data_IF_599577854437
#
_entry.id   IF_599577854437
#
_cell.length_a   1.000
_cell.length_b   1.000
_cell.length_c   1.000
_cell.angle_alpha   90.00
_cell.angle_beta   90.00
_cell.angle_gamma   90.00
#
_symmetry.space_group_name_H-M   'P 1'
#
loop_
_entity.id
_entity.type
_entity.pdbx_description
1 polymer ?
#
# COMPACT_ATOMS: atom_id res chain seq x y z
N UNK A 1 -27.90 -6.16 14.78
CA UNK A 1 -26.29 -5.27 14.69
C UNK A 1 -26.26 -4.14 14.80
N UNK A 2 -25.12 -3.51 15.12
CA UNK A 2 -25.40 -2.15 14.62
C UNK A 2 -24.99 -1.89 13.28
N UNK A 3 -25.59 -1.25 12.48
CA UNK A 3 -25.59 -0.47 10.90
C UNK A 3 -23.80 -0.17 10.64
N UNK A 4 -23.51 0.85 11.75
CA UNK A 4 -22.39 1.93 11.55
C UNK A 4 -21.23 0.67 11.90
N UNK A 5 -20.90 -0.22 12.85
CA UNK A 5 -20.27 -1.25 13.17
C UNK A 5 -19.80 -1.89 11.69
N UNK A 6 -20.73 -2.09 11.20
CA UNK A 6 -21.36 -3.72 9.73
C UNK A 6 -20.06 -2.81 8.98
N UNK A 7 -20.91 -1.14 8.87
CA UNK A 7 -19.77 -0.19 7.99
C UNK A 7 -18.41 -0.03 8.10
N UNK A 8 -18.12 -0.08 9.68
CA UNK A 8 -16.84 0.04 9.73
C UNK A 8 -16.26 -1.48 9.15
N UNK A 9 -16.48 -2.64 9.31
CA UNK A 9 -15.97 -4.05 8.35
C UNK A 9 -15.85 -4.28 7.26
N UNK A 10 -17.04 -3.75 6.70
CA UNK A 10 -17.06 -3.53 5.03
C UNK A 10 -15.51 -2.89 4.93
N UNK A 11 -15.53 -1.50 4.92
CA UNK A 11 -14.69 -1.15 5.15
C UNK A 11 -12.49 -1.30 5.16
N UNK A 12 -12.84 -2.32 6.63
CA UNK A 12 -11.77 -3.28 6.66
C UNK A 12 -11.54 -3.94 5.61
N UNK A 13 -12.58 -4.80 5.87
CA UNK A 13 -12.53 -5.98 4.71
C UNK A 13 -12.02 -5.39 3.10
N UNK A 14 -12.75 -3.98 2.81
CA UNK A 14 -12.01 -3.52 1.23
C UNK A 14 -10.62 -2.92 1.05
N UNK A 15 -10.21 -2.73 2.70
CA UNK A 15 -8.64 -2.40 2.55
C UNK A 15 -7.43 -3.57 2.54
N UNK A 16 -8.68 -4.77 3.22
CA UNK A 16 -7.42 -6.14 3.36
C UNK A 16 -7.87 -6.84 2.32
N UNK A 17 -8.64 -6.63 1.50
CA UNK A 17 -8.50 -7.42 -0.41
C UNK A 17 -7.63 -6.81 -0.67
N UNK A 18 -6.90 -5.36 -0.50
CA UNK A 18 -5.94 -5.27 -1.39
C UNK A 18 -4.77 -4.92 -1.15
N UNK A 19 -4.52 -5.80 0.33
CA UNK A 19 -3.61 -6.94 0.90
C UNK A 19 -2.91 -8.03 0.49
N UNK A 20 -4.36 -8.37 -0.05
CA UNK A 20 -3.87 -10.18 -0.25
C UNK A 20 -3.40 -10.53 -1.37
N UNK A 21 -2.75 -9.15 -2.05
CA UNK A 21 -1.84 -9.53 -3.48
C UNK A 21 -0.81 -9.00 -3.02
N UNK A 22 0.77 -9.20 -2.91
CA UNK A 22 1.83 -9.19 -2.77
C UNK A 22 2.57 -7.75 -3.13
N UNK A 23 2.38 -7.59 -4.89
CA UNK A 23 2.63 -7.18 -5.38
C UNK A 23 2.43 -5.61 -5.15
N UNK A 24 0.67 -5.38 -4.65
CA UNK A 24 0.06 -4.46 -3.87
C UNK A 24 1.06 -3.94 -2.85
N UNK A 25 1.03 -4.57 -2.21
CA UNK A 25 1.87 -4.53 -0.73
C UNK A 25 3.16 -3.93 -0.46
N UNK A 26 3.96 -4.86 -1.93
CA UNK A 26 5.00 -4.71 -2.18
C UNK A 26 4.78 -2.72 -2.48
N UNK A 27 4.34 -2.16 -3.77
CA UNK A 27 4.41 -0.89 -4.20
C UNK A 27 4.16 -0.10 -2.29
N UNK A 28 3.13 -0.50 -1.77
CA UNK A 28 2.90 -0.09 -0.49
C UNK A 28 4.32 0.58 0.25
N UNK A 29 4.85 -0.63 0.36
CA UNK A 29 6.01 -0.43 1.13
C UNK A 29 7.19 0.46 0.14
N UNK A 30 7.42 0.20 -0.98
CA UNK A 30 8.43 0.98 -1.90
C UNK A 30 7.94 2.64 -1.96
N UNK A 31 6.55 2.87 -1.63
CA UNK A 31 6.00 4.25 -1.54
C UNK A 31 6.32 4.67 -0.47
N UNK A 32 5.76 3.84 0.67
CA UNK A 32 6.55 4.79 1.97
C UNK A 32 5.85 6.13 2.35
N UNK A 33 6.39 7.16 2.72
CA UNK A 33 5.77 8.28 2.70
C UNK A 33 5.93 8.99 1.69
N UNK A 34 6.36 8.63 0.75
CA UNK A 34 7.47 9.38 -1.25
C UNK A 34 6.10 9.43 -1.85
N UNK A 35 6.68 9.90 -3.18
CA UNK A 35 5.86 10.31 -4.09
C UNK A 35 6.74 9.84 -5.12
N UNK A 36 5.85 8.57 -6.13
CA UNK A 36 6.56 8.12 -6.88
C UNK A 36 6.07 8.25 -8.14
N UNK A 37 7.58 8.33 -9.64
CA UNK A 37 6.68 7.77 -10.81
C UNK A 37 6.10 6.40 -10.67
N UNK A 38 4.97 6.25 -11.88
CA UNK A 38 4.60 5.00 -12.23
C UNK A 38 5.87 3.88 -12.47
N UNK A 39 7.05 4.66 -13.79
CA UNK A 39 8.15 4.19 -13.97
C UNK A 39 8.68 3.43 -12.74
N UNK A 40 9.17 4.34 -12.00
CA UNK A 40 9.95 4.10 -10.22
C UNK A 40 9.36 2.84 -9.82
N UNK A 41 8.43 3.28 -9.77
CA UNK A 41 7.39 1.92 -8.83
C UNK A 41 7.71 1.15 -9.38
N UNK A 42 7.27 0.65 -11.05
CA UNK A 42 7.54 -0.67 -12.07
C UNK A 42 8.56 -0.77 -11.58
N UNK A 43 9.91 -0.53 -11.61
CA UNK A 43 11.37 -0.70 -11.83
C UNK A 43 11.57 -1.45 -10.07
N UNK A 44 11.41 -0.66 -8.90
CA UNK A 44 11.28 -0.79 -7.55
C UNK A 44 10.61 -2.33 -7.56
N UNK A 45 9.61 -2.43 -8.18
CA UNK A 45 8.29 -3.70 -7.24
C UNK A 45 8.80 -4.89 -9.17
N UNK A 46 9.79 -4.62 -9.79
CA UNK A 46 10.10 -5.62 -10.91
C UNK A 46 8.69 -6.22 -11.62
N UNK A 47 7.73 -5.49 -11.51
CA UNK A 47 6.50 -5.71 -12.50
C UNK A 47 6.21 -4.74 -13.96
N UNK A 48 6.22 -5.11 -14.90
CA UNK A 48 6.01 -4.09 -15.89
C UNK A 48 4.87 -2.74 -15.70
N UNK A 49 5.31 -1.92 -16.83
CA UNK A 49 4.45 -1.45 -16.62
C UNK A 49 3.11 -0.98 -16.49
N UNK A 50 2.65 -1.67 -17.51
CA UNK A 50 1.14 -2.20 -17.60
C UNK A 50 0.56 -2.76 -16.41
N UNK A 51 1.08 -3.81 -15.82
CA UNK A 51 0.87 -4.75 -14.75
C UNK A 51 0.73 -3.39 -13.21
N UNK A 52 2.06 -2.84 -13.39
CA UNK A 52 2.26 -1.80 -12.37
C UNK A 52 0.66 -1.01 -12.25
N UNK A 53 0.47 -0.09 -13.66
CA UNK A 53 -0.49 1.14 -13.54
C UNK A 53 -1.45 0.31 -13.15
N UNK A 54 -1.94 -1.60 -13.11
CA UNK A 54 -3.21 -1.49 -13.02
C UNK A 54 -3.34 -1.65 -11.82
N UNK A 55 -2.28 -1.87 -10.94
CA UNK A 55 -2.55 -2.40 -9.06
C UNK A 55 -2.58 -0.63 -8.80
N UNK A 56 -2.06 0.33 -9.39
CA UNK A 56 -2.06 1.57 -8.60
C UNK A 56 -3.29 2.31 -9.13
N UNK A 57 -4.09 2.02 -10.14
CA UNK A 57 -5.33 2.50 -10.42
C UNK A 57 -6.59 1.69 -9.47
N UNK A 58 -6.53 0.62 -9.53
CA UNK A 58 -6.99 -0.40 -8.38
C UNK A 58 -6.90 0.63 -6.99
N UNK A 59 -5.60 0.81 -6.82
CA UNK A 59 -5.27 1.47 -5.10
C UNK A 59 -6.08 2.80 -5.03
N UNK A 60 -5.74 3.20 -6.38
CA UNK A 60 -6.55 4.50 -6.38
C UNK A 60 -7.89 5.03 -6.36
N UNK A 61 -8.82 4.11 -6.97
CA UNK A 61 -10.06 3.77 -7.15
C UNK A 61 -10.33 3.50 -5.73
N UNK A 62 -9.87 2.72 -4.42
CA UNK A 62 -10.19 2.25 -3.36
C UNK A 62 -9.88 3.38 -2.02
N UNK A 63 -9.46 4.59 -2.87
CA UNK A 63 -8.91 5.66 -1.79
C UNK A 63 -7.60 5.29 -1.07
N UNK A 64 -7.24 4.40 -1.42
CA UNK A 64 -5.43 3.73 -0.86
C UNK A 64 -4.38 5.03 -1.53
N UNK A 65 -4.67 5.12 -2.99
CA UNK A 65 -3.32 6.27 -3.37
C UNK A 65 -3.80 7.24 -4.05
N UNK A 66 -3.19 8.45 -4.21
CA UNK A 66 -3.55 9.80 -5.29
C UNK A 66 -3.00 9.44 -5.66
N UNK A 67 -3.18 10.68 -6.93
CA UNK A 67 -2.24 10.38 -8.34
C UNK A 67 -2.21 12.07 -8.76
N UNK A 68 -0.93 12.28 -8.84
CA UNK A 68 -0.98 13.81 -9.86
C UNK A 68 0.00 13.39 -11.02
N UNK A 69 0.13 14.26 -11.89
CA UNK A 69 0.05 14.28 -13.03
C UNK A 69 0.98 15.37 -13.39
N UNK A 70 2.37 15.43 -14.29
CA UNK A 70 3.36 16.39 -14.41
C UNK A 70 3.85 16.07 -15.71
N UNK A 71 3.25 16.79 -16.90
CA UNK A 71 3.31 16.58 -18.20
C UNK A 71 2.87 15.24 -18.81
N UNK A 72 3.51 14.05 -18.97
CA UNK A 72 3.19 12.75 -19.30
C UNK A 72 3.43 11.79 -18.15
N UNK A 73 4.03 12.33 -16.89
CA UNK A 73 4.61 11.58 -15.98
C UNK A 73 3.28 11.57 -14.93
N UNK A 74 3.09 10.54 -14.73
CA UNK A 74 1.96 10.19 -13.49
C UNK A 74 2.59 10.00 -12.00
N UNK A 75 2.30 10.57 -10.75
CA UNK A 75 3.23 10.14 -9.81
C UNK A 75 2.00 9.75 -8.90
N UNK A 76 2.57 8.69 -7.97
CA UNK A 76 1.55 8.14 -7.07
C UNK A 76 2.22 8.35 -5.36
N UNK A 77 1.28 8.91 -4.84
CA UNK A 77 1.44 8.57 -3.53
C UNK A 77 0.67 7.98 -2.46
N UNK A 78 1.04 7.35 -0.94
CA UNK A 78 -0.50 6.73 -0.17
C UNK A 78 -0.59 8.24 -0.17
N UNK A 79 -2.50 7.91 -0.03
CA UNK A 79 -3.39 9.07 0.52
C UNK A 79 -2.95 9.40 2.59
N UNK A 80 -2.45 10.04 2.91
CA UNK A 80 -2.30 10.48 3.83
C UNK A 80 -3.10 9.82 5.67
N UNK A 81 -2.23 9.34 6.46
CA UNK A 81 -2.82 9.59 7.76
C UNK A 81 -4.12 8.86 7.87
N UNK A 82 -4.86 8.49 6.77
CA UNK A 82 -6.06 7.73 7.33
C UNK A 82 -5.62 6.41 6.96
N UNK A 83 -5.11 5.92 5.83
CA UNK A 83 -4.99 4.42 5.89
C UNK A 83 -4.10 3.92 6.60
N UNK A 84 -2.96 4.03 7.08
CA UNK A 84 -1.88 3.70 7.71
C UNK A 84 -1.94 3.74 8.86
N UNK A 85 -3.09 4.57 9.61
CA UNK A 85 -3.43 4.67 11.06
C UNK A 85 -4.41 4.32 11.63
N UNK A 86 -5.79 4.00 10.38
CA UNK A 86 -7.06 3.68 10.64
C UNK A 86 -7.65 2.33 9.91
N UNK A 87 -6.87 2.05 8.88
CA UNK A 87 -7.66 0.87 8.01
C UNK A 87 -7.48 -0.18 7.96
N UNK A 88 -6.45 -0.61 8.74
CA UNK A 88 -6.14 -2.11 8.93
C UNK A 88 -5.69 -2.86 9.89
N UNK A 89 -6.01 -4.20 10.09
CA UNK A 89 -5.68 -3.95 11.62
C UNK A 89 -3.99 -4.31 11.84
N UNK A 90 -3.09 -4.15 10.43
CA UNK A 90 -2.04 -4.08 10.55
C UNK A 90 -1.77 -3.06 10.85
N UNK A 91 -2.36 -2.17 10.34
CA UNK A 91 -1.77 -0.40 10.61
C UNK A 91 -2.44 0.13 12.04
N UNK A 92 -3.33 -0.35 12.98
CA UNK A 92 -3.88 -0.37 13.82
C UNK A 92 -2.72 -0.97 14.94
N UNK A 93 -2.11 -1.58 15.06
CA UNK A 93 -1.32 -2.43 16.10
C UNK A 93 0.02 -1.56 15.75
N UNK A 94 0.68 -1.21 17.06
CA UNK A 94 1.48 0.13 16.78
C UNK A 94 3.00 -1.03 16.54
N UNK A 95 2.50 -2.04 16.10
CA UNK A 95 3.38 -3.10 15.07
C UNK A 95 3.67 -2.03 14.09
N UNK A 96 4.75 -0.98 13.91
CA UNK A 96 4.69 0.35 12.90
C UNK A 96 5.54 -0.84 11.55
N UNK A 97 5.04 -0.47 10.31
CA UNK A 97 5.82 -1.06 9.34
C UNK A 97 7.17 -0.89 9.78
N UNK A 98 7.89 0.02 10.55
CA UNK A 98 9.63 -0.23 10.40
C UNK A 98 10.02 -2.00 11.59
N UNK A 99 8.79 -2.23 12.51
CA UNK A 99 9.14 -2.81 13.52
C UNK A 99 8.75 -4.10 12.57
N UNK A 100 7.64 -4.31 11.73
CA UNK A 100 8.32 -5.36 10.40
C UNK A 100 9.23 -6.02 9.57
N UNK A 101 9.40 -4.40 9.06
CA UNK A 101 11.20 -4.29 8.36
C UNK A 101 11.73 -5.01 9.36
N UNK A 102 12.11 -4.38 10.23
CA UNK A 102 13.21 -5.24 11.08
C UNK A 102 13.07 -6.87 11.37
N UNK A 103 11.88 -7.33 12.10
CA UNK A 103 11.69 -8.48 11.96
C UNK A 103 12.30 -9.22 10.39
N UNK A 104 11.45 -9.21 8.90
CA UNK A 104 12.42 -9.49 7.68
C UNK A 104 13.61 -9.45 7.82
N UNK A 105 13.99 -8.33 8.64
CA UNK A 105 15.67 -8.01 7.96
C UNK A 105 16.47 -8.83 8.82
N UNK A 106 15.77 -9.64 10.58
CA UNK A 106 16.22 -10.37 11.08
C UNK A 106 16.21 -11.69 10.41
N UNK A 107 15.05 -11.49 10.34
CA UNK A 107 14.87 -13.24 9.40
C UNK A 107 15.97 -13.77 7.87
N UNK A 108 16.06 -12.69 6.89
CA UNK A 108 16.68 -12.85 6.31
C UNK A 108 18.21 -12.92 6.70
N UNK A 109 18.60 -12.09 7.68
CA UNK A 109 20.10 -12.82 8.28
C UNK A 109 20.51 -13.75 8.88
N UNK A 110 19.12 -14.48 9.34
CA UNK A 110 19.57 -15.54 9.78
C UNK A 110 19.15 -16.67 9.16
N UNK A 111 19.35 -16.79 7.91
CA UNK A 111 18.87 -17.94 7.01
C UNK A 111 20.38 -17.98 6.20
N UNK A 112 21.41 -17.30 6.72
CA UNK A 112 22.43 -17.14 6.05
C UNK A 112 22.94 -18.20 7.07
#
# INVERSE_FOLDING_TARGET
MDMGLLNQAEEQATYCRVFSNARRVLILWVLGKEEMSVSDISSAVGASLQNTSQHLRLMKDRGILISRRDGQTVYYRVESDGFLNNNCLLGQNSISVQTLQSEQKNLTENKI
#
